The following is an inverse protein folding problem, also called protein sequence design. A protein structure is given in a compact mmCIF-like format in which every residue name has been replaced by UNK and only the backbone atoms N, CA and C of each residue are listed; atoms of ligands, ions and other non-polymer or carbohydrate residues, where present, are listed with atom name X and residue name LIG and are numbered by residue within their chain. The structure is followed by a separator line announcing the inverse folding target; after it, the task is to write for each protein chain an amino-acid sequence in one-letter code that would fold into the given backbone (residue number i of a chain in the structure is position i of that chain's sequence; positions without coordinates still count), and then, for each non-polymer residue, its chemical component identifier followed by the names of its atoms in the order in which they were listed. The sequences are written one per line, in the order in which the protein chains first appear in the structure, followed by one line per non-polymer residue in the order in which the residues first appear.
data_IF_958572684409
#
_entry.id   IF_958572684409
#
_cell.length_a   1.000
_cell.length_b   1.000
_cell.length_c   1.000
_cell.angle_alpha   90.00
_cell.angle_beta   90.00
_cell.angle_gamma   90.00
#
_symmetry.space_group_name_H-M   'P 1'
#
loop_
_entity.id
_entity.type
_entity.pdbx_description
1 polymer ?
#
# COMPACT_ATOMS: atom_id res chain seq x y z
N UNK A 1 -13.05 -19.61 6.40
CA UNK A 1 -12.09 -19.99 6.15
C UNK A 1 -11.39 -19.12 4.83
N UNK A 2 -9.96 -18.66 4.67
CA UNK A 2 -9.31 -18.43 3.37
C UNK A 2 -8.73 -19.18 2.68
N UNK A 3 -8.88 -18.88 1.46
CA UNK A 3 -8.85 -19.42 0.45
C UNK A 3 -6.91 -19.28 0.13
N UNK A 4 -6.29 -18.00 0.32
CA UNK A 4 -5.26 -18.47 0.51
C UNK A 4 -4.51 -18.97 1.29
N UNK A 5 -4.95 -18.89 2.86
CA UNK A 5 -4.43 -19.79 3.98
C UNK A 5 -4.55 -21.49 3.35
N UNK A 6 -5.98 -21.87 3.08
CA UNK A 6 -5.72 -23.26 2.26
C UNK A 6 -4.58 -23.52 1.47
N UNK A 7 -4.62 -22.56 0.58
CA UNK A 7 -3.96 -22.55 -0.41
C UNK A 7 -2.25 -22.86 -0.32
N UNK A 8 -1.83 -21.58 0.80
CA UNK A 8 -0.67 -21.61 1.28
C UNK A 8 0.11 -23.40 2.18
N UNK A 9 -1.20 -23.67 3.15
CA UNK A 9 -1.24 -24.63 3.77
C UNK A 9 -1.34 -26.10 2.94
N UNK A 10 -1.82 -26.18 2.24
CA UNK A 10 -1.66 -27.29 1.05
C UNK A 10 -0.62 -27.23 0.10
N UNK A 11 0.43 -26.16 -0.34
CA UNK A 11 1.66 -26.13 -0.91
C UNK A 11 2.82 -26.24 0.53
N UNK A 12 2.25 -25.98 1.54
CA UNK A 12 3.47 -26.30 2.72
C UNK A 12 3.45 -28.10 3.08
N UNK A 13 2.00 -28.66 2.57
CA UNK A 13 2.22 -30.05 2.82
C UNK A 13 2.29 -31.08 1.81
N UNK A 14 2.90 -30.07 0.65
CA UNK A 14 2.49 -31.14 0.02
C UNK A 14 3.96 -31.52 0.03
N UNK A 15 4.13 -33.00 -0.21
CA UNK A 15 5.57 -34.06 -0.57
C UNK A 15 5.46 -33.92 -1.93
N UNK A 16 6.13 -33.31 -2.40
CA UNK A 16 6.97 -33.34 -4.03
C UNK A 16 6.70 -33.73 -5.36
N UNK A 17 5.11 -34.62 -4.84
CA UNK A 17 5.40 -35.63 -6.39
C UNK A 17 4.94 -34.68 -7.37
N UNK A 18 4.36 -33.04 -7.36
CA UNK A 18 4.02 -32.41 -8.95
C UNK A 18 4.87 -30.95 -8.99
N UNK A 19 5.53 -30.87 -8.46
CA UNK A 19 6.39 -29.62 -8.55
C UNK A 19 8.16 -29.76 -9.29
N UNK A 20 7.80 -29.71 -10.12
CA UNK A 20 9.23 -29.01 -11.07
C UNK A 20 10.02 -27.67 -11.03
N UNK A 21 9.42 -26.64 -10.14
CA UNK A 21 9.11 -26.10 -9.53
C UNK A 21 8.95 -25.54 -8.29
N UNK A 22 9.89 -25.15 -7.15
CA UNK A 22 10.01 -24.96 -6.38
C UNK A 22 8.91 -24.51 -4.95
N UNK A 23 8.63 -25.01 -3.82
CA UNK A 23 7.74 -24.81 -2.98
C UNK A 23 7.50 -23.55 -2.58
N UNK A 24 6.34 -22.41 -2.82
CA UNK A 24 6.15 -21.52 -1.76
C UNK A 24 5.42 -20.89 -2.84
N UNK A 25 5.71 -20.79 -4.04
CA UNK A 25 5.60 -19.52 -5.37
C UNK A 25 4.62 -20.12 -6.37
N UNK A 26 3.92 -21.69 -6.43
CA UNK A 26 2.99 -21.75 -7.99
C UNK A 26 1.79 -21.22 -7.57
N UNK A 27 1.48 -21.38 -6.91
CA UNK A 27 -0.37 -20.99 -6.61
C UNK A 27 -1.02 -19.33 -6.71
N UNK A 28 0.25 -18.28 -5.91
CA UNK A 28 0.14 -17.18 -5.85
C UNK A 28 0.32 -16.99 -7.70
N UNK A 29 1.54 -17.38 -8.33
CA UNK A 29 2.21 -17.24 -10.02
C UNK A 29 0.72 -17.41 -10.31
N UNK A 30 0.34 -18.71 -10.38
CA UNK A 30 -0.86 -18.90 -11.00
C UNK A 30 -2.19 -17.78 -10.92
N UNK A 31 -2.33 -17.68 -9.73
CA UNK A 31 -3.51 -16.97 -9.54
C UNK A 31 -3.27 -15.50 -10.11
N UNK A 32 -1.80 -14.69 -9.68
CA UNK A 32 -1.80 -13.10 -10.84
C UNK A 32 -1.55 -13.58 -12.10
N UNK A 33 -1.26 -14.84 -12.97
CA UNK A 33 -1.45 -14.55 -14.03
C UNK A 33 -2.62 -14.95 -14.66
N UNK A 34 -3.85 -15.54 -13.36
CA UNK A 34 -5.14 -15.27 -13.97
C UNK A 34 -6.17 -13.80 -13.74
N UNK A 35 -5.35 -13.35 -12.46
CA UNK A 35 -5.56 -11.87 -12.69
C UNK A 35 -4.97 -10.79 -14.10
N UNK A 36 -4.25 -11.38 -14.41
CA UNK A 36 -3.78 -10.51 -15.24
C UNK A 36 -4.71 -11.05 -16.81
N UNK A 37 -4.93 -12.31 -16.95
CA UNK A 37 -5.70 -11.95 -18.10
C UNK A 37 -6.90 -11.53 -17.46
N UNK A 38 -7.39 -11.70 -16.68
CA UNK A 38 -8.49 -10.94 -16.68
C UNK A 38 -8.60 -9.50 -16.63
N UNK A 39 -7.71 -8.78 -16.29
CA UNK A 39 -7.18 -7.36 -16.44
C UNK A 39 -7.36 -7.44 -18.08
N UNK A 40 -6.45 -7.98 -18.87
CA UNK A 40 -6.12 -7.82 -20.71
C UNK A 40 -7.94 -7.54 -20.78
N UNK A 41 -8.46 -8.94 -20.62
CA UNK A 41 -9.86 -9.34 -21.13
C UNK A 41 -10.63 -7.72 -21.08
N UNK A 42 -10.73 -7.68 -19.54
CA UNK A 42 -11.56 -6.38 -18.88
C UNK A 42 -11.06 -5.12 -19.64
N UNK A 43 -10.16 -5.01 -20.06
CA UNK A 43 -9.58 -3.62 -20.33
C UNK A 43 -10.06 -3.50 -21.91
N UNK A 44 -9.77 -4.59 -22.44
CA UNK A 44 -9.99 -4.95 -24.10
C UNK A 44 -11.51 -4.58 -24.25
N UNK A 45 -11.97 -5.01 -23.39
CA UNK A 45 -13.78 -4.99 -23.14
C UNK A 45 -14.07 -3.56 -22.55
N UNK A 46 -13.50 -2.81 -22.22
CA UNK A 46 -13.96 -1.44 -21.53
C UNK A 46 -13.53 -0.52 -22.69
N UNK A 47 -12.09 -0.86 -23.52
CA UNK A 47 -11.47 0.20 -24.47
C UNK A 47 -12.57 -0.42 -25.62
N UNK A 48 -13.43 -1.09 -26.56
CA UNK A 48 -14.51 -1.54 -27.03
C UNK A 48 -15.88 -0.96 -26.49
N UNK A 49 -16.06 -0.78 -25.67
CA UNK A 49 -17.64 -0.16 -25.04
C UNK A 49 -17.15 1.48 -25.65
N UNK A 50 -16.30 1.77 -24.52
CA UNK A 50 -16.08 3.12 -24.95
C UNK A 50 -15.95 3.94 -25.88
N UNK A 51 -15.27 2.97 -26.79
CA UNK A 51 -14.25 3.32 -28.19
C UNK A 51 -15.93 3.41 -29.39
N UNK A 52 -17.23 2.32 -28.86
CA UNK A 52 -18.37 2.40 -29.76
C UNK A 52 -19.23 3.98 -29.56
N UNK A 53 -19.41 4.31 -28.07
CA UNK A 53 -20.12 5.67 -28.07
C UNK A 53 -19.82 6.75 -28.99
N UNK A 54 -21.00 7.29 -29.54
CA UNK A 54 -20.90 8.43 -30.00
C UNK A 54 -20.10 9.59 -29.33
N UNK A 55 -20.02 10.86 -29.54
CA UNK A 55 -19.37 12.14 -29.10
C UNK A 55 -20.51 13.11 -29.06
N UNK A 56 -21.52 12.66 -27.93
CA UNK A 56 -22.47 13.65 -28.16
C UNK A 56 -22.35 13.90 -26.42
N UNK A 57 -22.96 15.39 -26.47
CA UNK A 57 -23.24 15.84 -24.35
C UNK A 57 -23.74 14.72 -23.38
N UNK A 58 -24.74 14.27 -24.22
CA UNK A 58 -25.30 13.08 -22.77
C UNK A 58 -24.35 11.91 -23.30
N UNK A 59 -23.57 11.64 -24.31
CA UNK A 59 -22.62 10.39 -24.35
C UNK A 59 -21.51 11.08 -23.68
N UNK A 60 -21.05 11.87 -23.35
CA UNK A 60 -20.20 12.30 -22.28
C UNK A 60 -20.32 12.19 -20.99
N UNK A 61 -21.41 12.03 -20.31
CA UNK A 61 -22.15 11.66 -19.02
C UNK A 61 -21.71 9.85 -19.10
N UNK A 62 -22.35 9.14 -20.06
CA UNK A 62 -22.28 7.79 -19.74
C UNK A 62 -21.28 7.40 -19.83
N UNK A 63 -20.22 8.34 -21.14
CA UNK A 63 -18.33 7.35 -21.22
C UNK A 63 -17.95 8.18 -19.87
N UNK A 64 -18.37 8.70 -19.38
CA UNK A 64 -17.93 9.13 -17.71
C UNK A 64 -17.68 8.21 -16.62
N UNK A 65 -19.20 7.93 -16.57
CA UNK A 65 -19.48 6.58 -15.83
C UNK A 65 -18.76 5.31 -15.98
N UNK A 66 -18.51 5.03 -17.50
CA UNK A 66 -18.07 3.43 -17.86
C UNK A 66 -16.49 3.95 -17.47
N UNK A 67 -15.96 5.16 -17.51
CA UNK A 67 -14.36 5.38 -17.08
C UNK A 67 -14.27 4.88 -15.75
N UNK A 68 -15.18 5.58 -15.10
CA UNK A 68 -15.23 5.05 -13.10
C UNK A 68 -15.35 4.06 -12.64
N UNK A 69 -16.37 3.24 -13.26
CA UNK A 69 -16.52 2.05 -13.54
C UNK A 69 -15.50 1.24 -14.02
N UNK A 70 -14.96 1.59 -15.00
CA UNK A 70 -13.29 0.45 -15.56
C UNK A 70 -12.56 1.14 -14.28
N UNK A 71 -12.52 2.26 -13.59
CA UNK A 71 -11.43 2.90 -12.58
C UNK A 71 -11.41 1.60 -11.52
N UNK A 72 -13.08 1.77 -10.92
CA UNK A 72 -13.61 1.02 -9.80
C UNK A 72 -12.99 -0.55 -10.14
N UNK A 73 -13.08 -1.22 -11.12
CA UNK A 73 -12.64 -2.80 -11.08
C UNK A 73 -11.15 -2.98 -11.77
N UNK A 74 -10.59 -1.44 -12.00
CA UNK A 74 -9.01 -1.73 -11.85
C UNK A 74 -8.27 -1.50 -10.41
N UNK A 75 -9.05 -0.71 -9.44
CA UNK A 75 -8.98 -0.92 -8.23
C UNK A 75 -9.15 -2.37 -7.62
N UNK A 76 -10.03 -2.89 -7.74
CA UNK A 76 -9.97 -4.21 -7.48
C UNK A 76 -8.97 -5.30 -7.90
N UNK A 77 -8.47 -4.73 -9.90
CA UNK A 77 -7.01 -6.02 -9.97
C UNK A 77 -6.26 -5.69 -9.23
N UNK A 78 -5.48 -4.23 -8.78
CA UNK A 78 -4.17 -3.70 -8.11
C UNK A 78 -4.49 -3.95 -7.07
N UNK A 79 -5.62 -4.22 -6.02
CA UNK A 79 -5.91 -5.01 -4.73
C UNK A 79 -5.69 -6.17 -4.59
N UNK A 80 -6.01 -6.98 -5.33
CA UNK A 80 -6.01 -8.56 -5.37
C UNK A 80 -4.87 -8.88 -5.93
N UNK A 81 -3.76 -7.83 -6.74
CA UNK A 81 -2.18 -8.13 -6.73
C UNK A 81 -1.40 -8.03 -6.02
N UNK A 82 -1.97 -6.70 -5.08
CA UNK A 82 -1.35 -6.54 -3.82
C UNK A 82 -1.41 -7.26 -2.80
N UNK A 83 -2.46 -7.80 -2.55
CA UNK A 83 -2.58 -9.17 -1.51
C UNK A 83 -2.42 -10.42 -1.76
N UNK A 84 -1.74 -10.45 -3.14
CA UNK A 84 -0.99 -12.23 -3.18
C UNK A 84 0.19 -11.75 -3.07
N UNK A 85 1.11 -10.62 -2.53
CA UNK A 85 2.23 -10.13 -2.30
C UNK A 85 2.60 -9.69 -0.58
N UNK A 86 1.48 -9.26 0.14
CA UNK A 86 1.62 -8.96 1.59
C UNK A 86 0.39 -9.61 2.54
N UNK A 87 0.78 -9.43 3.49
CA UNK A 87 -0.22 -10.20 4.27
C UNK A 87 -1.03 -9.40 5.07
N UNK A 88 -2.17 -8.86 4.45
CA UNK A 88 -3.21 -7.32 4.49
C UNK A 88 -3.15 -7.33 6.29
N UNK A 89 -3.54 -8.98 6.92
CA UNK A 89 -3.67 -8.63 8.22
C UNK A 89 -2.93 -8.33 8.77
N UNK A 90 -1.59 -8.35 8.71
CA UNK A 90 -0.30 -8.09 9.43
C UNK A 90 -0.07 -6.39 9.35
N UNK A 91 -0.67 -6.04 8.03
CA UNK A 91 -0.16 -5.04 7.97
C UNK A 91 -1.46 -3.74 8.63
N UNK A 92 -2.57 -4.67 8.98
CA UNK A 92 -3.64 -3.83 9.72
C UNK A 92 -2.91 -3.55 11.00
N UNK A 93 -2.69 -4.63 11.61
CA UNK A 93 -2.34 -4.73 13.09
C UNK A 93 -0.87 -4.27 13.51
N UNK A 94 0.07 -4.14 12.35
CA UNK A 94 1.21 -3.01 12.64
C UNK A 94 1.31 -1.77 12.50
N UNK A 95 -0.28 -0.94 11.75
CA UNK A 95 -1.01 0.07 11.64
C UNK A 95 -1.57 0.71 13.14
N UNK A 96 -1.76 -0.53 13.80
CA UNK A 96 -2.51 0.26 15.23
C UNK A 96 -4.35 -0.78 14.96
N UNK A 97 -4.14 -1.36 14.34
CA UNK A 97 -5.80 -1.94 14.46
C UNK A 97 -6.30 -2.72 15.82
N UNK A 98 -7.22 -1.97 16.17
CA UNK A 98 -7.68 -2.70 17.80
C UNK A 98 -8.17 -4.00 18.04
N UNK A 99 -8.90 -4.31 16.57
CA UNK A 99 -9.25 -5.87 16.79
C UNK A 99 -9.60 -5.87 15.43
N UNK A 100 -9.62 -7.31 15.15
CA UNK A 100 -9.14 -8.10 13.25
C UNK A 100 -10.49 -8.93 13.39
N UNK A 101 -11.25 -9.00 12.58
CA UNK A 101 -12.42 -9.77 12.11
C UNK A 101 -13.11 -10.21 13.66
N UNK A 102 -13.31 -9.01 14.77
CA UNK A 102 -13.80 -8.88 15.81
C UNK A 102 -13.22 -9.66 17.11
N UNK A 103 -12.11 -9.69 16.87
CA UNK A 103 -10.96 -10.51 17.79
C UNK A 103 -10.08 -9.29 18.37
N UNK A 104 -9.65 -9.22 19.44
CA UNK A 104 -9.21 -7.97 19.89
C UNK A 104 -7.91 -8.32 19.67
N UNK A 105 -7.00 -7.28 19.50
CA UNK A 105 -5.43 -7.72 18.93
C UNK A 105 -5.02 -7.63 20.58
N UNK A 106 -4.15 -8.95 20.60
CA UNK A 106 -2.94 -8.46 21.68
C UNK A 106 -1.65 -7.83 21.52
N UNK A 107 -1.07 -8.21 22.63
CA UNK A 107 0.64 -7.24 22.26
C UNK A 107 1.79 -8.19 21.56
N UNK A 108 0.94 -9.42 21.92
CA UNK A 108 2.18 -10.30 20.67
C UNK A 108 1.43 -10.46 19.78
N UNK A 109 1.10 -9.87 19.31
CA UNK A 109 -0.12 -10.49 17.97
C UNK A 109 0.57 -8.71 17.38
N UNK A 110 0.63 -7.91 17.83
CA UNK A 110 1.17 -6.80 17.52
C UNK A 110 2.85 -6.49 17.12
N UNK A 111 3.41 -7.83 18.17
CA UNK A 111 4.81 -8.03 18.17
C UNK A 111 5.50 -9.06 17.05
N UNK A 112 4.33 -9.99 16.94
CA UNK A 112 4.62 -11.24 15.37
C UNK A 112 4.62 -10.08 14.29
N UNK A 113 3.35 -8.70 14.38
CA UNK A 113 3.06 -8.51 12.68
C UNK A 113 4.04 -7.57 12.38
N UNK A 114 4.32 -6.82 13.40
CA UNK A 114 5.57 -5.89 13.33
C UNK A 114 6.68 -6.47 12.39
N UNK A 115 6.98 -7.63 13.19
CA UNK A 115 8.51 -8.11 12.65
C UNK A 115 8.47 -8.83 11.11
N UNK A 116 7.03 -9.58 11.16
CA UNK A 116 6.88 -9.90 9.40
C UNK A 116 6.55 -8.76 8.40
N UNK A 117 6.36 -7.57 8.80
CA UNK A 117 5.75 -5.99 8.05
C UNK A 117 6.99 -5.86 7.67
N UNK A 118 8.18 -5.90 8.79
CA UNK A 118 9.69 -5.32 8.61
C UNK A 118 10.45 -6.10 7.64
N UNK A 119 10.60 -7.37 8.63
CA UNK A 119 10.60 -8.33 7.08
C UNK A 119 10.37 -8.05 6.17
N UNK A 120 9.40 -7.89 6.20
CA UNK A 120 8.17 -8.05 4.21
C UNK A 120 9.29 -6.82 3.52
N UNK A 121 8.88 -5.59 4.20
CA UNK A 121 9.70 -4.84 3.21
C UNK A 121 11.36 -4.65 3.12
N UNK A 122 12.03 -5.47 3.87
CA UNK A 122 13.43 -4.99 3.50
C UNK A 122 14.49 -6.69 2.87
N UNK A 123 13.32 -7.30 2.62
CA UNK A 123 13.58 -8.28 1.58
C UNK A 123 14.61 -8.00 0.17
N UNK A 124 14.66 -7.06 -0.31
CA UNK A 124 15.60 -6.47 -1.04
C UNK A 124 17.27 -6.03 -0.32
N UNK A 125 17.18 -5.72 0.66
CA UNK A 125 18.28 -4.96 1.02
C UNK A 125 19.06 -5.93 2.04
N UNK A 126 18.92 -7.13 2.24
CA UNK A 126 19.91 -8.19 2.81
C UNK A 126 20.97 -8.64 1.78
N UNK A 127 20.93 -8.35 0.64
CA UNK A 127 22.45 -8.63 -0.41
C UNK A 127 22.99 -8.16 -0.84
N UNK A 128 22.40 -6.74 -0.44
CA UNK A 128 23.44 -5.27 -1.00
C UNK A 128 24.37 -5.23 0.00
N UNK A 129 24.12 -5.58 1.01
CA UNK A 129 24.71 -4.72 2.41
C UNK A 129 26.12 -6.10 2.60
N UNK A 130 25.84 -7.14 1.47
CA UNK A 130 26.86 -8.26 1.74
C UNK A 130 28.21 -8.51 0.66
N UNK A 131 28.12 -7.32 0.09
CA UNK A 131 29.00 -7.03 -0.71
C UNK A 131 30.48 -5.65 -0.28
N UNK A 132 31.16 -6.67 0.97
CA UNK A 132 32.63 -6.22 1.06
C UNK A 132 33.37 -6.64 -0.23
N UNK A 133 34.09 -6.11 -1.17
CA UNK A 133 34.65 -6.59 -2.35
C UNK A 133 36.15 -7.13 -2.10
N UNK A 134 36.57 -8.14 -1.47
CA UNK A 134 38.15 -8.66 -1.19
C UNK A 134 38.18 -10.05 -0.84
N UNK A 135 38.83 -10.09 -2.11
CA UNK A 135 39.47 -11.69 -2.29
C UNK A 135 38.58 -12.92 -3.28
N UNK A 136 38.68 -13.20 -3.76
CA UNK A 136 38.55 -14.46 -4.58
C UNK A 136 39.46 -15.54 -4.39
N UNK A 137 38.19 -17.10 -4.43
CA UNK A 137 38.55 -18.42 -4.37
C UNK A 137 37.36 -19.10 -4.63
N UNK A 138 37.16 -20.08 -5.91
CA UNK A 138 36.72 -21.05 -6.24
C UNK A 138 35.61 -21.56 -5.07
N UNK A 139 34.39 -21.64 -5.06
CA UNK A 139 33.19 -22.53 -4.53
C UNK A 139 32.23 -22.84 -5.60
N UNK A 140 32.02 -23.78 -6.43
CA UNK A 140 31.23 -24.72 -6.81
C UNK A 140 29.91 -23.59 -6.95
N UNK A 141 29.16 -23.02 -8.07
CA UNK A 141 27.94 -22.87 -7.94
C UNK A 141 27.02 -23.63 -8.09
N UNK A 142 26.37 -23.59 -6.37
CA UNK A 142 24.95 -24.40 -6.52
C UNK A 142 23.60 -23.83 -7.00
N UNK A 143 22.54 -24.59 -7.93
CA UNK A 143 21.65 -24.18 -8.66
C UNK A 143 20.47 -23.65 -7.07
N UNK A 144 20.05 -22.45 -6.38
CA UNK A 144 19.18 -22.46 -5.45
C UNK A 144 18.49 -21.43 -5.35
N UNK A 145 18.03 -20.81 -6.45
CA UNK A 145 17.90 -18.81 -6.62
C UNK A 145 16.03 -19.30 -6.87
N UNK A 146 15.46 -19.51 -8.30
CA UNK A 146 14.41 -19.87 -8.12
C UNK A 146 13.49 -19.29 -7.30
N UNK A 147 13.32 -20.34 -6.35
CA UNK A 147 11.85 -20.03 -5.54
C UNK A 147 12.23 -18.95 -4.47
N UNK A 148 13.43 -18.34 -4.15
CA UNK A 148 13.79 -17.30 -3.36
C UNK A 148 13.34 -15.33 -3.92
N UNK A 149 13.84 -15.74 -5.36
CA UNK A 149 13.24 -14.52 -6.28
C UNK A 149 11.88 -13.88 -6.30
N UNK A 150 11.09 -14.72 -6.01
CA UNK A 150 9.57 -14.37 -5.87
C UNK A 150 8.82 -13.32 -4.78
N UNK A 151 9.52 -14.17 -3.25
CA UNK A 151 9.54 -13.64 -2.39
C UNK A 151 10.28 -12.35 -2.04
N UNK A 152 11.45 -12.36 -3.12
CA UNK A 152 12.28 -10.58 -3.04
C UNK A 152 11.82 -9.87 -3.23
N UNK A 153 10.32 -9.64 -4.21
CA UNK A 153 10.05 -8.59 -4.66
C UNK A 153 8.68 -8.22 -4.58
N UNK A 154 8.32 -9.26 -3.28
CA UNK A 154 6.92 -8.94 -3.22
C UNK A 154 6.55 -8.03 -2.49
N UNK A 155 7.17 -7.04 -1.45
CA UNK A 155 6.91 -6.13 -1.21
C UNK A 155 6.71 -4.93 -2.16
N UNK A 156 7.77 -4.83 -3.56
CA UNK A 156 7.57 -3.67 -4.50
C UNK A 156 6.12 -4.22 -5.00
N UNK A 157 6.16 -5.39 -5.62
CA UNK A 157 4.94 -6.11 -6.07
C UNK A 157 3.84 -4.75 -5.64
N UNK A 158 3.22 -5.03 -4.22
CA UNK A 158 2.35 -4.41 -3.48
C UNK A 158 2.41 -3.07 -3.89
N UNK A 159 3.85 -2.74 -3.12
CA UNK A 159 3.43 -1.53 -3.02
C UNK A 159 3.31 -1.05 -4.39
N UNK A 160 3.54 -0.95 -5.71
CA UNK A 160 3.33 -0.99 -7.12
C UNK A 160 2.30 -1.08 -7.31
N UNK A 161 1.31 -2.04 -7.16
CA UNK A 161 -0.07 -2.10 -7.47
C UNK A 161 -0.87 -1.19 -6.57
N UNK A 162 -0.40 -0.76 -5.46
CA UNK A 162 -1.43 -0.08 -4.31
C UNK A 162 -0.88 1.80 -5.12
N UNK A 163 0.44 1.51 -5.34
CA UNK A 163 0.48 3.17 -6.66
C UNK A 163 -0.33 3.75 -7.12
N UNK A 164 -0.42 2.28 -8.49
CA UNK A 164 -0.99 2.37 -9.43
C UNK A 164 -2.79 2.85 -8.83
N UNK A 165 -3.11 1.83 -8.50
CA UNK A 165 -4.11 1.93 -7.31
C UNK A 165 -4.49 3.63 -6.94
N UNK A 166 -4.27 3.88 -6.33
CA UNK A 166 -4.03 5.58 -5.37
C UNK A 166 -4.22 6.37 -6.92
N UNK A 167 -3.10 6.38 -7.56
CA UNK A 167 -2.89 7.48 -8.96
C UNK A 167 -4.25 7.30 -9.96
N UNK A 168 -4.73 5.89 -9.99
CA UNK A 168 -5.97 5.90 -11.09
C UNK A 168 -7.24 6.40 -10.17
N UNK A 169 -7.37 6.68 -8.66
CA UNK A 169 -8.60 6.01 -8.36
C UNK A 169 -8.68 7.61 -7.69
N UNK A 170 -7.19 8.65 -7.37
CA UNK A 170 -7.66 10.15 -6.80
C UNK A 170 -8.09 10.62 -8.17
N UNK A 171 -7.64 10.75 -9.02
CA UNK A 171 -7.98 11.38 -10.30
C UNK A 171 -9.56 11.27 -10.64
N UNK A 172 -10.16 9.87 -10.55
CA UNK A 172 -11.28 9.70 -11.26
C UNK A 172 -12.07 9.13 -10.31
N UNK A 173 -11.90 8.61 -9.13
CA UNK A 173 -13.07 7.72 -8.53
C UNK A 173 -13.46 8.92 -6.83
N UNK A 174 -12.65 9.81 -6.72
CA UNK A 174 -12.81 10.77 -5.62
C UNK A 174 -14.11 11.83 -5.83
N UNK A 175 -13.93 12.00 -7.11
CA UNK A 175 -14.84 13.40 -7.70
C UNK A 175 -16.09 12.37 -8.86
N UNK A 176 -16.39 11.39 -8.57
CA UNK A 176 -17.71 10.40 -8.80
C UNK A 176 -18.75 9.32 -8.25
N UNK A 177 -19.58 8.97 -8.31
CA UNK A 177 -20.67 8.26 -8.06
C UNK A 177 -20.03 6.89 -7.36
N UNK A 178 -19.14 6.55 -7.57
CA UNK A 178 -17.82 5.09 -7.66
C UNK A 178 -17.68 4.81 -6.07
N UNK A 179 -17.87 5.71 -5.31
CA UNK A 179 -17.51 6.05 -3.61
C UNK A 179 -18.72 5.30 -3.10
N UNK A 180 -19.93 5.05 -3.87
CA UNK A 180 -21.11 4.40 -3.32
C UNK A 180 -20.50 3.17 -3.52
N UNK A 181 -19.61 2.28 -4.56
CA UNK A 181 -19.62 0.63 -4.34
C UNK A 181 -18.53 0.24 -3.36
N UNK A 182 -19.09 -0.42 -2.55
CA UNK A 182 -18.35 -1.57 -1.19
C UNK A 182 -17.13 -1.38 -1.51
N UNK A 183 -16.58 -1.88 -2.59
CA UNK A 183 -15.68 -2.67 -2.80
C UNK A 183 -13.85 -1.17 -2.89
N UNK A 184 -14.62 0.10 -3.89
CA UNK A 184 -13.46 1.37 -4.26
C UNK A 184 -13.01 1.83 -2.62
N UNK A 185 -13.99 2.39 -1.87
CA UNK A 185 -13.27 2.79 -0.76
C UNK A 185 -12.45 1.83 0.17
N UNK A 186 -12.84 0.39 0.71
CA UNK A 186 -11.72 -0.54 0.77
C UNK A 186 -11.16 -1.32 0.16
N UNK A 187 -10.88 -0.57 -0.87
CA UNK A 187 -9.27 -0.59 -2.08
C UNK A 187 -8.38 0.50 -1.74
N UNK A 188 -8.50 1.42 -1.58
CA UNK A 188 -8.60 2.81 -0.91
C UNK A 188 -7.52 2.82 0.10
N UNK A 189 -8.38 2.53 1.35
CA UNK A 189 -7.52 2.09 2.85
C UNK A 189 -6.88 0.53 2.40
N UNK A 190 -6.93 0.02 1.70
CA UNK A 190 -5.85 -1.04 1.76
C UNK A 190 -4.42 -0.75 0.78
N UNK A 191 -4.68 0.24 -0.12
CA UNK A 191 -3.52 0.81 -1.04
C UNK A 191 -2.36 1.82 0.10
N UNK A 192 -3.69 2.86 0.81
CA UNK A 192 -2.86 3.19 1.21
C UNK A 192 -2.57 2.96 2.68
N UNK A 193 -2.80 1.88 3.76
CA UNK A 193 -1.99 1.20 4.26
C UNK A 193 -0.85 0.51 3.60
N UNK A 194 -1.37 -0.04 2.61
CA UNK A 194 -0.14 -1.07 1.49
C UNK A 194 1.61 -0.10 1.62
N UNK A 195 0.83 1.31 0.91
CA UNK A 195 2.18 2.39 0.87
C UNK A 195 2.51 2.60 2.04
N UNK A 196 1.97 3.27 3.15
CA UNK A 196 2.29 3.55 4.24
C UNK A 196 3.22 2.51 5.22
N UNK A 197 3.12 1.22 5.29
CA UNK A 197 3.75 0.01 5.67
C UNK A 197 5.11 0.15 5.09
N UNK A 198 5.11 0.18 3.36
CA UNK A 198 5.85 -0.24 2.90
C UNK A 198 7.12 0.81 3.20
N UNK A 199 6.90 1.89 3.27
CA UNK A 199 8.47 3.34 3.77
C UNK A 199 8.25 3.10 5.22
N UNK A 200 7.37 2.87 6.29
CA UNK A 200 7.59 3.05 7.82
C UNK A 200 8.29 2.43 8.16
N UNK A 201 7.76 0.75 7.21
CA UNK A 201 8.87 -0.18 8.08
C UNK A 201 10.14 -0.23 7.34
N UNK A 202 11.13 0.25 5.77
CA UNK A 202 11.51 0.55 6.24
C UNK A 202 12.90 1.24 6.26
N UNK A 203 12.26 2.46 6.37
CA UNK A 203 12.67 3.86 7.81
C UNK A 203 13.49 3.34 8.36
N UNK A 204 13.00 2.29 9.25
CA UNK A 204 13.36 2.21 10.49
C UNK A 204 14.48 1.78 10.47
N UNK A 205 15.11 0.51 9.85
CA UNK A 205 16.29 0.09 9.71
C UNK A 205 17.85 1.39 9.87
N UNK A 206 17.47 2.47 9.83
CA UNK A 206 18.46 3.58 9.50
C UNK A 206 19.00 3.95 11.00
N UNK A 207 18.01 3.31 11.86
CA UNK A 207 18.09 3.97 13.56
C UNK A 207 19.05 2.94 14.18
N UNK A 208 20.01 3.42 14.17
CA UNK A 208 20.53 2.80 15.07
C UNK A 208 21.12 3.97 15.91
N UNK A 209 20.30 4.88 16.41
CA UNK A 209 20.63 6.28 16.75
C UNK A 209 20.11 6.26 18.64
N UNK A 210 20.51 6.26 19.76
CA UNK A 210 20.86 5.86 20.61
C UNK A 210 19.62 7.15 21.50
N UNK A 211 18.77 6.97 22.22
CA UNK A 211 17.09 7.77 23.09
C UNK A 211 17.86 9.23 22.81
N UNK A 212 18.80 9.80 22.82
CA UNK A 212 19.13 10.90 23.40
C UNK A 212 18.95 12.44 22.02
N UNK A 213 18.09 11.89 21.63
CA UNK A 213 18.57 13.00 19.86
C UNK A 213 16.84 13.27 19.84
N UNK A 214 15.82 13.64 21.13
CA UNK A 214 14.59 14.11 21.56
C UNK A 214 14.92 15.50 22.06
N UNK A 215 15.59 16.20 22.16
CA UNK A 215 15.39 17.43 22.61
C UNK A 215 16.30 18.49 21.66
N UNK A 216 16.50 18.35 20.93
CA UNK A 216 17.38 19.67 19.91
C UNK A 216 16.70 19.33 18.67
N UNK A 217 15.31 19.82 18.21
CA UNK A 217 14.69 20.31 16.79
C UNK A 217 14.87 21.72 17.48
N UNK A 218 15.56 22.79 17.44
CA UNK A 218 15.85 23.99 17.52
C UNK A 218 15.54 24.76 15.85
N UNK A 219 14.22 25.30 15.73
CA UNK A 219 14.79 26.91 15.04
C UNK A 219 15.17 26.49 13.75
N UNK A 220 13.91 26.28 13.14
CA UNK A 220 13.56 26.77 11.64
C UNK A 220 12.62 27.64 11.79
N UNK A 221 12.84 28.50 12.01
CA UNK A 221 11.92 30.01 11.70
C UNK A 221 11.70 30.53 10.13
N UNK A 222 11.31 29.33 8.78
CA UNK A 222 10.88 29.56 8.10
C UNK A 222 9.14 29.53 7.85
N UNK A 223 8.71 30.47 7.40
CA UNK A 223 7.75 30.99 6.88
C UNK A 223 6.41 29.97 7.38
N UNK A 224 5.04 30.95 7.73
CA UNK A 224 3.99 29.83 7.45
C UNK A 224 3.41 28.86 6.71
N UNK A 225 4.27 27.91 6.13
CA UNK A 225 5.03 27.00 5.57
C UNK A 225 3.15 26.47 5.19
N UNK A 226 2.19 26.49 4.45
CA UNK A 226 0.59 25.90 4.28
C UNK A 226 1.26 24.44 3.97
N UNK A 227 1.19 23.64 5.18
CA UNK A 227 1.74 22.12 4.42
C UNK A 227 0.40 21.89 3.51
N UNK A 228 1.35 21.13 2.46
CA UNK A 228 0.24 20.66 1.48
C UNK A 228 0.12 19.12 1.40
N UNK A 229 -0.88 18.46 2.15
CA UNK A 229 -0.82 17.08 2.38
C UNK A 229 -1.39 16.11 0.91
N UNK A 230 -1.62 16.96 0.05
CA UNK A 230 -2.05 16.42 -1.38
C UNK A 230 -1.14 16.28 -2.47
N UNK A 231 -0.03 17.70 -2.31
CA UNK A 231 1.24 17.50 -2.95
C UNK A 231 2.34 16.31 -2.85
N UNK A 232 1.43 16.11 -1.33
CA UNK A 232 2.66 15.26 -0.81
C UNK A 232 2.53 13.55 -1.03
N UNK A 233 1.05 13.77 -0.85
CA UNK A 233 0.13 12.29 -1.47
C UNK A 233 0.74 11.93 -2.77
N UNK A 234 0.39 12.86 -3.48
CA UNK A 234 0.78 12.33 -5.19
C UNK A 234 2.54 12.56 -5.25
N UNK A 235 3.42 13.07 -4.87
CA UNK A 235 4.52 12.64 -4.81
C UNK A 235 4.79 11.22 -4.57
N UNK A 236 4.35 10.51 -3.27
CA UNK A 236 4.52 9.82 -3.20
C UNK A 236 4.19 8.42 -3.93
N UNK A 237 2.98 8.70 -4.41
CA UNK A 237 2.06 7.78 -5.30
C UNK A 237 2.49 7.75 -6.88
N UNK A 238 3.01 8.93 -7.16
CA UNK A 238 3.94 8.74 -8.59
C UNK A 238 4.48 8.08 -8.35
N UNK A 239 5.80 8.49 -7.01
CA UNK A 239 7.25 7.52 -6.66
C UNK A 239 6.98 6.15 -6.92
N UNK A 240 5.30 5.47 -6.31
CA UNK A 240 5.67 4.11 -5.97
C UNK A 240 4.89 3.41 -7.41
N UNK A 241 4.30 4.32 -8.30
CA UNK A 241 3.51 3.84 -9.27
C UNK A 241 4.52 3.33 -10.35
N UNK A 242 5.72 3.14 -10.30
CA UNK A 242 6.69 3.82 -11.66
C UNK A 242 7.79 2.36 -11.02
N UNK A 243 7.79 1.11 -11.94
CA UNK A 243 8.64 0.21 -12.05
C UNK A 243 10.39 0.82 -11.63
N UNK A 244 10.79 -0.03 -10.69
CA UNK A 244 12.17 0.21 -10.21
C UNK A 244 12.36 1.61 -9.15
N UNK A 245 12.03 2.39 -9.09
CA UNK A 245 11.96 3.89 -8.43
C UNK A 245 11.89 3.77 -7.00
N UNK A 246 13.16 3.34 -6.24
CA UNK A 246 13.07 3.51 -4.63
C UNK A 246 13.38 4.70 -4.60
N UNK A 247 12.42 5.88 -4.41
CA UNK A 247 13.12 7.35 -3.98
C UNK A 247 13.98 7.15 -2.88
N UNK A 248 15.63 7.74 -3.34
CA UNK A 248 16.47 7.99 -2.26
C UNK A 248 16.55 9.00 -1.21
N UNK A 249 15.22 9.41 -0.86
CA UNK A 249 14.63 9.98 0.04
C UNK A 249 15.29 10.10 1.23
N UNK A 250 15.81 11.25 1.63
CA UNK A 250 15.55 11.25 3.41
C UNK A 250 14.69 10.54 4.62
N UNK A 251 14.82 9.89 5.17
CA UNK A 251 14.17 8.98 5.93
C UNK A 251 12.92 10.14 6.41
N UNK A 252 13.41 11.11 6.54
CA UNK A 252 12.16 12.46 7.25
C UNK A 252 11.41 12.79 6.00
N UNK A 253 11.98 12.86 4.60
CA UNK A 253 11.23 13.28 3.71
C UNK A 253 10.15 12.07 3.33
N UNK A 254 10.47 10.82 3.58
CA UNK A 254 9.67 9.72 3.51
C UNK A 254 8.50 9.42 4.56
N UNK A 255 8.92 9.88 5.65
CA UNK A 255 7.62 10.26 6.41
C UNK A 255 6.69 11.18 6.53
N UNK A 256 7.02 12.57 5.69
CA UNK A 256 6.25 13.59 5.47
C UNK A 256 5.45 12.88 4.33
N UNK A 257 5.94 12.33 3.09
CA UNK A 257 5.74 11.51 2.38
C UNK A 257 4.14 10.63 3.20
N UNK A 258 4.15 10.12 3.75
CA UNK A 258 3.49 9.06 3.98
C UNK A 258 2.26 9.68 4.84
N UNK A 259 2.83 10.57 5.67
CA UNK A 259 1.91 11.42 6.55
C UNK A 259 0.41 11.95 5.49
N UNK A 260 1.03 12.75 4.39
CA UNK A 260 0.14 13.55 3.82
C UNK A 260 -0.69 13.39 2.87
N UNK A 261 -0.32 11.60 2.72
CA UNK A 261 -0.95 10.26 1.83
C UNK A 261 -2.38 9.76 2.89
N UNK A 262 -1.76 9.32 3.97
CA UNK A 262 -2.27 9.16 5.36
C UNK A 262 -3.99 10.22 5.60
N UNK A 263 -3.66 11.48 5.53
CA UNK A 263 -4.03 12.61 6.20
C UNK A 263 -5.39 12.27 4.89
N UNK A 264 -5.01 12.59 3.92
CA UNK A 264 -5.79 12.59 2.66
C UNK A 264 -6.34 11.37 2.59
N UNK A 265 -6.31 10.62 2.27
CA UNK A 265 -7.30 9.20 2.72
C UNK A 265 -8.06 8.83 3.97
N UNK A 266 -7.53 9.23 5.02
CA UNK A 266 -8.48 9.50 6.34
C UNK A 266 -9.82 10.29 6.12
N UNK A 267 -9.33 11.95 5.23
CA UNK A 267 -10.59 13.05 4.92
C UNK A 267 -11.20 12.28 3.93
N UNK A 268 -10.64 11.69 2.68
CA UNK A 268 -11.90 10.96 1.59
C UNK A 268 -12.86 10.23 1.91
N UNK A 269 -12.41 9.33 2.75
CA UNK A 269 -12.73 8.02 3.20
C UNK A 269 -13.76 8.40 4.85
N UNK A 270 -13.66 9.31 5.02
CA UNK A 270 -14.31 10.07 6.29
C UNK A 270 -15.96 9.94 5.81
N UNK A 271 -16.19 10.37 5.09
CA UNK A 271 -17.18 10.73 4.24
C UNK A 271 -18.48 8.88 3.86
N UNK A 272 -17.63 7.86 3.84
CA UNK A 272 -17.95 6.80 3.50
C UNK A 272 -18.68 6.13 4.07
N UNK A 273 -20.27 5.63 4.08
CA UNK A 273 -20.76 5.29 5.30
C UNK A 273 -21.03 3.62 5.60
N UNK A 274 -19.92 2.57 5.12
CA UNK A 274 -19.52 1.63 5.78
C UNK A 274 -19.00 1.69 6.58
N UNK A 275 -19.11 1.12 7.56
CA UNK A 275 -18.94 0.78 8.91
C UNK A 275 -17.16 -0.06 8.91
N UNK A 276 -17.01 -0.76 8.28
CA UNK A 276 -15.65 -1.56 7.88
C UNK A 276 -14.69 -0.44 7.36
N UNK A 277 -15.16 0.50 6.47
CA UNK A 277 -14.38 1.45 5.97
C UNK A 277 -14.38 2.32 7.28
N UNK A 278 -14.95 3.00 7.81
CA UNK A 278 -14.75 3.54 9.08
C UNK A 278 -13.99 3.01 10.12
N UNK A 279 -14.32 1.72 10.46
CA UNK A 279 -13.37 1.41 11.33
C UNK A 279 -11.96 1.82 10.69
N UNK A 280 -11.49 1.62 9.07
CA UNK A 280 -10.40 1.46 8.43
C UNK A 280 -9.77 3.23 8.89
N UNK A 281 -11.31 3.82 8.76
CA UNK A 281 -10.10 5.47 8.91
C UNK A 281 -9.79 5.77 10.42
N UNK A 282 -10.40 5.69 11.28
CA UNK A 282 -10.03 5.29 12.46
C UNK A 282 -8.17 4.91 12.58
N UNK A 283 -7.77 3.61 12.05
CA UNK A 283 -6.76 3.04 11.87
C UNK A 283 -5.83 4.17 11.41
N UNK A 284 -6.45 4.88 10.22
CA UNK A 284 -5.85 6.07 9.32
C UNK A 284 -5.37 7.17 10.10
N UNK A 285 -6.60 8.02 11.14
CA UNK A 285 -6.32 8.79 12.01
C UNK A 285 -5.50 8.48 12.76
N UNK A 286 -5.55 7.54 13.48
CA UNK A 286 -4.26 7.02 14.27
C UNK A 286 -2.77 7.11 13.98
N UNK A 287 -2.61 7.26 12.27
CA UNK A 287 -1.25 7.49 12.16
C UNK A 287 -0.81 8.53 11.92
N UNK A 288 -2.01 9.57 11.78
CA UNK A 288 -1.41 11.16 11.96
C UNK A 288 -0.94 11.27 13.28
N UNK A 289 0.69 12.36 12.76
CA UNK A 289 1.24 12.39 14.00
C UNK A 289 0.18 13.65 14.74
N UNK A 290 0.48 13.27 16.05
CA UNK A 290 -1.02 14.48 16.81
C UNK A 290 -0.56 16.18 16.58
N UNK A 291 1.00 16.62 16.14
CA UNK A 291 1.57 17.62 16.13
C UNK A 291 0.29 18.74 14.89
N UNK A 292 0.11 17.30 13.64
CA UNK A 292 -0.75 18.31 12.66
C UNK A 292 -2.15 18.63 13.06
N UNK A 293 -2.51 17.22 13.58
CA UNK A 293 -3.77 17.51 14.19
C UNK A 293 -4.49 19.05 14.89
N UNK A 294 -3.61 19.26 15.67
CA UNK A 294 -4.03 20.81 16.37
C UNK A 294 -3.57 22.23 15.62
N UNK A 295 -2.97 22.24 14.47
CA UNK A 295 -2.98 23.11 13.60
C UNK A 295 -3.89 23.71 12.76
N UNK A 296 -5.12 23.01 13.01
CA UNK A 296 -6.20 23.38 12.95
C UNK A 296 -7.88 23.62 13.62
N UNK A 297 -7.40 23.25 14.80
CA UNK A 297 -8.22 23.29 16.29
C UNK A 297 -7.90 25.02 16.61
N UNK A 298 -7.92 25.61 16.60
CA UNK A 298 -7.81 27.19 16.48
C UNK A 298 -9.69 27.51 16.63
N UNK A 299 -10.27 27.68 17.81
CA UNK A 299 -11.11 28.07 17.86
C UNK A 299 -11.70 29.08 17.78
N UNK A 300 -12.48 29.67 16.61
CA UNK A 300 -13.05 31.11 16.68
C UNK A 300 -14.04 30.92 17.64
N UNK A 301 -13.43 31.82 18.77
CA UNK A 301 -13.91 31.77 19.93
C UNK A 301 -13.03 32.79 21.04
N UNK A 302 -13.39 34.40 19.99
CA UNK A 302 -13.76 35.43 20.93
C UNK A 302 -14.33 36.49 19.86
N UNK A 303 -15.29 37.42 20.44
CA UNK A 303 -15.39 38.93 19.76
C UNK A 303 -17.06 38.73 19.43
N UNK A 304 -17.90 38.75 20.42
CA UNK A 304 -19.11 39.45 20.20
C UNK A 304 -19.25 40.13 21.40
N UNK A 305 -19.29 41.35 22.32
CA UNK A 305 -19.35 42.10 23.42
C UNK A 305 -21.00 42.28 23.03
#
# INVERSE_FOLDING_TARGET
MSIAWDMQRRDQTALGVVSDGGHGANWRKIIGKAYDAWKSDFDSYMLAIIGRMPRSTEDESHRSEHVAFATAYNALYHSAQALLNMEFLDVQIYAGARSILGRPVQPKDYRRSARNVKRWASAKQEVQDAVQPHTAKDVAAKPLEQGTIWAKDAANIAALHAGRMLRDATKILTGSDAMGLFHVPWCLYLATLTCWAFHHASSTRGRNVSSDELENESSDESDEMVWDPRGEMEALVASMSEPGQRSNLSSTSQRRQTTGLVWTMAEILTGVRWEIVQTGVLVLKGLVPQRLINQYEDPSGEGFG
#
